data_IF_176119050304
#
_entry.id   IF_176119050304
#
_cell.length_a   1.000
_cell.length_b   1.000
_cell.length_c   1.000
_cell.angle_alpha   90.00
_cell.angle_beta   90.00
_cell.angle_gamma   90.00
#
_symmetry.space_group_name_H-M   'P 1'
#
loop_
_entity.id
_entity.type
_entity.pdbx_description
1 polymer ?
#
# COMPACT_ATOMS: atom_id res chain seq x y z
N UNK A 1 21.33 21.18 -59.62
CA UNK A 1 20.28 20.43 -58.93
C UNK A 1 20.34 19.57 -57.91
N UNK A 2 20.22 20.26 -57.09
CA UNK A 2 19.89 20.60 -55.69
C UNK A 2 19.01 19.92 -54.83
N UNK A 3 19.07 18.42 -54.29
CA UNK A 3 17.88 18.05 -53.64
C UNK A 3 19.33 18.09 -52.32
N UNK A 4 18.22 18.27 -51.11
CA UNK A 4 18.42 18.49 -49.63
C UNK A 4 18.20 17.57 -49.59
N UNK A 5 18.87 16.24 -49.07
CA UNK A 5 18.59 15.37 -48.08
C UNK A 5 19.24 15.81 -46.40
N UNK A 6 18.07 16.76 -46.09
CA UNK A 6 18.14 17.08 -44.46
C UNK A 6 17.87 15.70 -43.72
N UNK A 7 18.70 14.64 -43.20
CA UNK A 7 19.22 14.10 -42.18
C UNK A 7 17.69 14.35 -41.18
N UNK A 8 16.63 13.46 -40.95
CA UNK A 8 15.74 13.70 -40.05
C UNK A 8 16.70 13.01 -38.66
N UNK A 9 17.49 13.81 -37.71
CA UNK A 9 17.96 13.82 -36.69
C UNK A 9 17.04 12.25 -36.01
N UNK A 10 18.11 11.30 -35.75
CA UNK A 10 17.50 10.16 -34.70
C UNK A 10 16.98 10.76 -33.31
N UNK A 11 17.23 11.62 -33.07
CA UNK A 11 16.76 12.20 -31.65
C UNK A 11 14.94 13.16 -31.66
N UNK A 12 14.70 13.14 -32.76
CA UNK A 12 13.00 13.46 -32.93
C UNK A 12 12.18 12.36 -32.78
N UNK A 13 12.69 11.08 -33.39
CA UNK A 13 11.45 9.78 -33.29
C UNK A 13 11.75 9.00 -32.03
N UNK A 14 12.86 9.33 -31.39
CA UNK A 14 13.08 8.61 -29.77
C UNK A 14 11.76 9.33 -29.10
N UNK A 15 11.52 10.16 -28.34
CA UNK A 15 10.48 10.81 -27.67
C UNK A 15 8.89 10.55 -28.13
N UNK A 16 8.50 10.36 -29.57
CA UNK A 16 7.64 10.16 -29.94
C UNK A 16 7.37 8.48 -29.72
N UNK A 17 8.06 7.84 -30.09
CA UNK A 17 7.71 6.02 -30.23
C UNK A 17 8.08 5.80 -28.27
N UNK A 18 8.56 6.29 -27.92
CA UNK A 18 8.86 5.72 -25.93
C UNK A 18 6.97 6.11 -25.86
N UNK A 19 6.77 7.58 -25.97
CA UNK A 19 5.38 8.40 -25.66
C UNK A 19 4.38 7.39 -25.94
N UNK A 20 4.27 6.55 -27.63
CA UNK A 20 3.28 5.90 -27.95
C UNK A 20 3.10 4.31 -27.70
N UNK A 21 4.43 3.97 -27.01
CA UNK A 21 4.47 2.89 -26.15
C UNK A 21 3.96 2.78 -24.57
N UNK A 22 3.89 3.48 -24.07
CA UNK A 22 3.67 4.38 -23.06
C UNK A 22 2.12 4.47 -22.81
N UNK A 23 1.10 4.98 -23.93
CA UNK A 23 0.18 5.10 -24.44
C UNK A 23 -0.81 3.66 -24.89
N UNK A 24 0.30 3.00 -25.87
CA UNK A 24 -0.34 1.33 -25.70
C UNK A 24 -0.49 0.49 -24.48
N UNK A 25 0.49 0.76 -23.50
CA UNK A 25 0.46 -0.09 -22.22
C UNK A 25 -0.60 0.57 -21.42
N UNK A 26 -0.94 1.95 -21.31
CA UNK A 26 -1.65 2.22 -20.35
C UNK A 26 -3.20 1.79 -20.98
N UNK A 27 -3.37 1.42 -22.58
CA UNK A 27 -4.49 0.86 -23.47
C UNK A 27 -4.78 -0.90 -22.80
N UNK A 28 -3.63 -1.09 -22.42
CA UNK A 28 -4.16 -2.45 -22.36
C UNK A 28 -4.41 -2.76 -20.84
N UNK A 29 -3.58 -2.06 -20.02
CA UNK A 29 -3.94 -2.18 -18.54
C UNK A 29 -6.04 -1.62 -18.15
N UNK A 30 -6.07 -0.96 -19.26
CA UNK A 30 -7.23 -0.33 -19.17
C UNK A 30 -8.63 -1.70 -19.75
N UNK A 31 -7.72 -2.13 -20.95
CA UNK A 31 -8.92 -3.66 -21.63
C UNK A 31 -8.75 -4.29 -20.54
N UNK A 32 -7.36 -4.85 -19.56
CA UNK A 32 -7.82 -6.07 -19.02
C UNK A 32 -8.57 -5.53 -17.68
N UNK A 33 -8.05 -3.97 -16.78
CA UNK A 33 -9.17 -4.03 -16.32
C UNK A 33 -10.82 -4.56 -16.63
N UNK A 34 -11.14 -3.64 -17.80
CA UNK A 34 -12.41 -3.92 -18.41
C UNK A 34 -13.09 -4.35 -18.27
N UNK A 35 -12.52 -6.10 -18.51
CA UNK A 35 -12.76 -7.28 -18.31
C UNK A 35 -13.22 -7.96 -17.05
N UNK A 36 -13.07 -7.35 -16.15
CA UNK A 36 -13.13 -7.99 -14.56
C UNK A 36 -14.23 -7.43 -14.27
N UNK A 37 -15.25 -8.32 -13.19
CA UNK A 37 -16.32 -8.01 -12.79
C UNK A 37 -16.31 -6.90 -11.43
N UNK A 38 -17.05 -6.07 -11.80
CA UNK A 38 -16.89 -5.31 -10.47
C UNK A 38 -16.11 -5.91 -9.06
N UNK A 39 -17.43 -7.07 -8.64
CA UNK A 39 -17.04 -7.81 -7.45
C UNK A 39 -15.24 -8.16 -7.81
N UNK A 40 -14.96 -8.52 -9.26
CA UNK A 40 -13.55 -9.27 -8.86
C UNK A 40 -12.32 -8.54 -8.92
N UNK A 41 -12.81 -7.13 -9.12
CA UNK A 41 -11.86 -6.02 -8.82
C UNK A 41 -11.86 -5.12 -7.50
N UNK A 42 -12.99 -5.33 -6.61
CA UNK A 42 -12.57 -5.27 -5.34
C UNK A 42 -12.39 -6.41 -4.73
N UNK A 43 -11.95 -7.85 -5.01
CA UNK A 43 -10.94 -8.85 -4.44
C UNK A 43 -9.68 -8.34 -4.42
N UNK A 44 -9.33 -8.00 -6.00
CA UNK A 44 -8.18 -7.40 -6.17
C UNK A 44 -7.62 -6.51 -5.21
N UNK A 45 -8.69 -5.24 -4.88
CA UNK A 45 -8.17 -3.95 -3.68
C UNK A 45 -7.96 -4.71 -2.66
N UNK A 46 -9.22 -5.46 -2.21
CA UNK A 46 -8.71 -6.27 -0.78
C UNK A 46 -7.19 -7.09 -0.57
N UNK A 47 -6.85 -7.36 -1.89
CA UNK A 47 -5.39 -7.99 -1.78
C UNK A 47 -4.33 -7.16 -1.96
N UNK A 48 -4.66 -5.79 -2.29
CA UNK A 48 -3.58 -4.56 -2.55
C UNK A 48 -3.32 -3.82 -0.91
N UNK A 49 -4.98 -3.91 -0.58
CA UNK A 49 -5.02 -3.04 1.12
C UNK A 49 -4.31 -3.83 2.14
N UNK A 50 -4.58 -5.01 2.04
CA UNK A 50 -3.75 -5.89 3.11
C UNK A 50 -2.20 -5.88 2.85
N UNK A 51 -1.61 -5.85 1.79
CA UNK A 51 -0.11 -5.70 1.63
C UNK A 51 0.08 -4.29 1.93
N UNK A 52 -0.63 -3.01 1.51
CA UNK A 52 -0.18 -1.85 2.08
C UNK A 52 -0.23 -1.42 3.70
N UNK A 53 -1.82 -2.83 4.48
CA UNK A 53 -1.69 -2.20 5.76
C UNK A 53 -0.28 -2.46 6.36
N UNK A 54 0.19 -4.07 5.74
CA UNK A 54 1.49 -4.81 6.75
C UNK A 54 2.79 -3.69 6.26
N UNK A 55 2.94 -3.24 5.10
CA UNK A 55 3.83 -2.76 5.01
C UNK A 55 3.98 -1.36 6.10
N UNK A 56 3.05 -0.47 6.12
CA UNK A 56 2.79 0.57 6.73
C UNK A 56 2.93 0.41 8.00
N UNK A 57 2.56 -1.28 8.61
CA UNK A 57 3.13 -1.44 9.93
C UNK A 57 4.59 -1.20 9.93
N UNK A 58 5.57 -1.52 9.18
CA UNK A 58 6.72 -1.72 8.97
C UNK A 58 6.94 -2.65 9.41
N UNK A 59 6.64 -3.78 8.71
CA UNK A 59 6.99 -5.29 8.64
C UNK A 59 7.44 -5.53 7.70
N UNK A 60 7.99 -4.77 6.54
CA UNK A 60 8.74 -5.11 5.40
C UNK A 60 9.72 -4.58 5.56
N UNK A 61 11.05 -5.04 5.28
CA UNK A 61 12.35 -5.17 5.36
C UNK A 61 12.73 -3.45 5.37
N UNK A 62 12.17 -3.50 3.88
CA UNK A 62 12.32 -1.91 3.32
C UNK A 62 11.96 -0.71 3.84
N UNK A 63 10.74 -0.87 4.93
CA UNK A 63 10.52 0.29 5.76
C UNK A 63 9.91 -0.04 7.19
N UNK A 64 11.20 -0.83 7.97
CA UNK A 64 11.87 -1.46 9.23
C UNK A 64 11.87 0.27 9.74
N UNK A 65 11.48 0.65 10.53
CA UNK A 65 11.25 2.10 11.30
C UNK A 65 10.61 3.38 10.66
N UNK A 66 9.87 2.90 9.35
CA UNK A 66 8.99 3.71 8.79
C UNK A 66 7.30 3.34 8.62
N UNK A 67 6.78 3.45 10.08
CA UNK A 67 5.60 2.92 11.00
C UNK A 67 4.85 4.23 10.37
N UNK A 68 3.50 3.90 9.72
CA UNK A 68 2.30 5.14 9.92
C UNK A 68 0.83 4.13 9.92
N UNK A 69 1.00 4.47 11.17
CA UNK A 69 0.13 4.01 12.04
C UNK A 69 -1.61 4.46 11.74
N UNK A 70 -1.88 5.81 10.82
CA UNK A 70 -2.67 6.02 10.60
C UNK A 70 -2.96 5.87 8.98
N UNK A 71 -1.98 5.49 8.31
CA UNK A 71 -2.35 4.79 6.62
C UNK A 71 -2.39 3.42 6.71
N UNK A 72 -2.40 2.67 7.46
CA UNK A 72 -2.33 1.49 8.22
C UNK A 72 -3.82 1.43 8.70
N UNK A 73 -4.55 2.24 9.88
CA UNK A 73 -5.63 2.23 10.39
C UNK A 73 -6.63 2.34 8.72
N UNK A 74 -6.32 3.06 8.27
CA UNK A 74 -7.09 4.01 6.94
C UNK A 74 -7.45 2.67 6.07
N UNK A 75 -6.30 1.48 6.07
CA UNK A 75 -6.45 0.42 4.67
C UNK A 75 -7.31 -0.38 5.84
N UNK A 76 -6.94 -0.61 6.50
CA UNK A 76 -8.26 -1.96 7.67
C UNK A 76 -9.16 -1.63 7.43
N UNK A 77 -9.47 -0.04 8.01
CA UNK A 77 -11.06 0.42 7.88
C UNK A 77 -11.74 0.28 5.97
N UNK A 78 -11.11 0.85 5.52
CA UNK A 78 -11.10 0.41 4.00
C UNK A 78 -11.41 -1.53 3.57
N UNK A 79 -10.58 -2.08 4.42
CA UNK A 79 -10.50 -3.21 3.88
C UNK A 79 -12.49 -3.97 4.52
N UNK A 80 -12.36 -3.70 5.57
CA UNK A 80 -13.59 -4.08 6.65
C UNK A 80 -15.01 -3.28 5.71
N UNK A 81 -15.13 -2.23 5.09
CA UNK A 81 -16.07 -1.96 4.21
C UNK A 81 -15.80 -2.32 3.41
N UNK A 82 -14.98 -2.91 2.63
CA UNK A 82 -15.41 -3.24 1.09
C UNK A 82 -15.81 -5.43 1.15
N UNK A 83 -15.42 -5.58 2.82
CA UNK A 83 -15.63 -6.98 2.87
C UNK A 83 -17.41 -6.95 2.70
N UNK A 84 -17.66 -6.04 3.84
CA UNK A 84 -19.17 -5.88 3.60
C UNK A 84 -19.99 -5.95 2.54
N UNK A 85 -19.17 -4.77 1.47
CA UNK A 85 -20.07 -4.85 0.20
C UNK A 85 -20.10 -6.29 -0.64
N UNK A 86 -19.37 -7.14 -0.42
CA UNK A 86 -18.73 -8.24 -0.92
C UNK A 86 -19.51 -9.40 -0.19
N UNK A 87 -20.04 -9.04 0.63
CA UNK A 87 -20.68 -10.33 1.50
C UNK A 87 -21.96 -10.87 0.76
N UNK A 88 -22.81 -10.05 -0.06
CA UNK A 88 -24.31 -10.41 -0.67
C UNK A 88 -23.74 -10.78 -1.99
N UNK A 89 -22.85 -11.10 -2.47
CA UNK A 89 -22.40 -11.18 -3.91
C UNK A 89 -21.05 -12.03 -4.10
N UNK A 90 -21.02 -12.41 -3.04
CA UNK A 90 -19.53 -13.79 -3.16
C UNK A 90 -20.13 -14.89 -1.68
N UNK A 91 -19.32 -15.71 -1.99
CA UNK A 91 -19.49 -17.20 -1.55
C UNK A 91 -19.40 -16.85 -0.01
N UNK A 92 -19.95 -17.38 0.51
CA UNK A 92 -20.01 -17.49 2.10
C UNK A 92 -18.72 -17.86 2.87
N UNK A 93 -17.84 -18.72 1.89
CA UNK A 93 -16.21 -19.27 1.90
C UNK A 93 -15.25 -18.28 1.47
N UNK A 94 -15.74 -17.69 0.53
CA UNK A 94 -14.72 -16.39 0.01
C UNK A 94 -14.74 -15.20 1.11
N UNK A 95 -15.90 -14.79 1.56
CA UNK A 95 -16.58 -13.95 2.70
C UNK A 95 -15.54 -14.50 4.06
N UNK A 96 -15.24 -15.91 4.27
CA UNK A 96 -15.03 -15.82 5.56
C UNK A 96 -13.36 -16.05 5.13
N UNK A 97 -12.64 -16.27 4.48
CA UNK A 97 -11.42 -16.09 4.04
C UNK A 97 -10.95 -14.56 4.62
N UNK A 98 -11.63 -13.57 3.77
CA UNK A 98 -11.47 -12.31 4.02
C UNK A 98 -11.68 -11.64 5.21
N UNK A 99 -12.92 -11.90 5.90
CA UNK A 99 -12.40 -11.59 7.00
C UNK A 99 -12.03 -12.60 8.06
N UNK A 100 -11.13 -13.62 8.14
CA UNK A 100 -9.75 -14.10 8.89
C UNK A 100 -8.67 -13.32 8.49
N UNK A 101 -8.25 -12.43 7.74
CA UNK A 101 -6.84 -11.87 6.80
C UNK A 101 -7.57 -9.95 7.57
N UNK A 102 -8.82 -10.07 7.30
CA UNK A 102 -9.34 -8.76 8.58
C UNK A 102 -9.23 -8.99 9.92
N UNK A 103 -9.41 -10.19 10.54
CA UNK A 103 -8.80 -10.01 12.18
C UNK A 103 -7.57 -9.99 12.30
N UNK A 104 -6.73 -11.06 11.46
CA UNK A 104 -5.15 -11.02 11.71
C UNK A 104 -4.51 -9.21 11.38
N UNK A 105 -4.95 -8.66 10.48
CA UNK A 105 -4.64 -7.20 10.23
C UNK A 105 -4.73 -6.55 11.60
N UNK A 106 -6.21 -6.39 12.08
CA UNK A 106 -6.62 -5.81 13.26
C UNK A 106 -5.72 -6.20 14.43
N UNK A 107 -5.35 -7.63 14.50
CA UNK A 107 -4.65 -8.21 15.60
C UNK A 107 -3.09 -7.43 16.09
N UNK A 108 -2.65 -7.98 14.54
CA UNK A 108 -1.29 -7.49 13.93
C UNK A 108 -0.80 -5.56 13.99
N UNK A 109 -2.33 -4.84 13.62
CA UNK A 109 -1.82 -3.76 14.27
C UNK A 109 -1.88 -3.01 15.72
N UNK A 110 -2.85 -3.68 16.30
CA UNK A 110 -2.72 -3.56 17.78
C UNK A 110 -1.55 -3.90 18.87
N UNK A 111 -1.11 -5.54 18.52
CA UNK A 111 0.04 -5.82 18.94
C UNK A 111 1.21 -4.74 18.17
N UNK A 112 1.41 -4.07 17.23
CA UNK A 112 2.80 -3.37 16.59
C UNK A 112 2.61 -1.81 17.46
N UNK A 113 1.25 -1.52 17.53
CA UNK A 113 1.15 -0.25 18.13
C UNK A 113 1.44 -0.20 19.48
N UNK A 114 0.98 -1.55 20.40
CA UNK A 114 1.40 -1.30 21.91
C UNK A 114 2.69 -1.59 22.15
N UNK A 115 3.41 -2.16 21.14
CA UNK A 115 5.09 -2.54 21.25
C UNK A 115 5.88 -0.97 21.00
N UNK A 116 5.19 -0.13 20.35
CA UNK A 116 5.94 1.02 19.60
C UNK A 116 5.31 2.34 21.02
N UNK A 117 3.91 2.17 21.74
CA UNK A 117 3.82 2.87 22.62
C UNK A 117 5.03 2.33 24.02
N UNK A 118 5.59 1.11 24.34
CA UNK A 118 6.62 0.62 25.39
C UNK A 118 7.86 1.55 24.52
N UNK A 119 8.31 1.46 23.58
CA UNK A 119 9.60 1.51 23.43
C UNK A 119 9.86 3.36 23.39
N UNK A 120 9.02 3.95 23.10
CA UNK A 120 8.58 5.63 23.55
C UNK A 120 8.68 5.78 25.21
N UNK A 121 8.57 5.15 25.91
CA UNK A 121 8.73 5.23 27.82
C UNK A 121 9.55 4.44 28.09
N UNK A 122 10.64 4.86 28.00
CA UNK A 122 12.25 5.03 28.76
C UNK A 122 11.87 6.31 30.06
N UNK A 123 11.70 5.59 31.50
CA UNK A 123 12.12 6.70 32.22
C UNK A 123 13.13 7.60 32.12
N UNK A 124 13.37 8.79 31.92
CA UNK A 124 14.32 9.24 31.59
C UNK A 124 15.13 9.36 33.12
N UNK A 125 16.45 9.72 33.07
CA UNK A 125 17.08 9.68 34.52
C UNK A 125 17.71 11.06 34.64
N UNK A 126 16.24 11.17 35.92
CA UNK A 126 16.63 12.30 36.37
C UNK A 126 15.58 11.57 38.19
N UNK A 127 15.90 11.87 39.23
CA UNK A 127 17.11 12.91 39.92
C UNK A 127 17.08 12.07 41.42
N UNK A 128 18.20 11.96 41.62
CA UNK A 128 18.84 11.79 42.91
C UNK A 128 20.59 11.97 42.88
N UNK A 129 20.87 12.73 42.61
CA UNK A 129 22.39 13.32 42.96
C UNK A 129 21.78 14.74 43.34
N UNK A 130 21.53 14.83 44.51
CA UNK A 130 21.85 15.82 45.49
C UNK A 130 21.56 15.79 47.04
N UNK A 131 22.45 15.01 47.59
CA UNK A 131 22.81 15.46 48.98
C UNK A 131 23.62 15.55 49.16
N UNK A 132 24.54 16.94 49.00
CA UNK A 132 25.35 17.42 49.60
C UNK A 132 25.17 18.12 50.37
N UNK A 133 25.54 17.69 51.72
CA UNK A 133 26.25 19.15 53.00
C UNK A 133 25.04 19.41 54.00
N UNK A 134 25.07 18.90 55.13
CA UNK A 134 25.43 19.64 55.95
C UNK A 134 25.72 18.97 57.64
#
# INVERSE_FOLDING_TARGET
>A
MTEDNRTSSPEEQQPAAEAKNEEDEIRRLRAELSRLTVADHLVLMLQSLSALAFDRLGLTKENEGRKDFEQARLAIDAFKALVGVLEPVRTAEEIRAHRSVLAQLQMTYVEILEKSGKEGATPGPDETRSEKTK
#
